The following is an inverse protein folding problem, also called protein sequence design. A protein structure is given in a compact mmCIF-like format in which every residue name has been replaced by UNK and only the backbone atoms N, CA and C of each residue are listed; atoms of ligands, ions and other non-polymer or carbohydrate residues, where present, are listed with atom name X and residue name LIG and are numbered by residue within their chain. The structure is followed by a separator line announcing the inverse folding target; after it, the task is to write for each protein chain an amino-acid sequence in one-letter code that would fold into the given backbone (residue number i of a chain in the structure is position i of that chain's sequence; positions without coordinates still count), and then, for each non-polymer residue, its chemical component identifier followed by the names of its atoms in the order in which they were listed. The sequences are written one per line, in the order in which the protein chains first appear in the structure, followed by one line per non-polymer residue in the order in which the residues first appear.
data_IF_538189985304
#
_entry.id   IF_538189985304
#
_cell.length_a   1.000
_cell.length_b   1.000
_cell.length_c   1.000
_cell.angle_alpha   90.00
_cell.angle_beta   90.00
_cell.angle_gamma   90.00
#
_symmetry.space_group_name_H-M   'P 1'
#
loop_
_entity.id
_entity.type
_entity.pdbx_description
1 polymer ?
#
# COMPACT_ATOMS: atom_id res chain seq x y z
N UNK A 1 -18.89 -18.77 5.44
CA UNK A 1 -17.84 -17.74 5.86
C UNK A 1 -16.67 -17.24 4.56
N UNK A 2 -16.60 -16.03 4.74
CA UNK A 2 -15.55 -15.61 3.66
C UNK A 2 -13.92 -16.17 4.24
N UNK A 3 -13.08 -16.46 3.39
CA UNK A 3 -11.76 -16.59 3.96
C UNK A 3 -11.26 -15.42 3.58
N UNK A 4 -10.30 -15.34 5.12
CA UNK A 4 -9.27 -14.49 5.23
C UNK A 4 -8.74 -13.93 4.03
N UNK A 5 -8.37 -14.94 3.30
CA UNK A 5 -8.26 -14.31 1.41
C UNK A 5 -8.81 -13.59 1.43
N UNK A 6 -10.40 -14.03 0.57
CA UNK A 6 -11.00 -12.87 -0.02
C UNK A 6 -11.42 -11.72 0.47
N UNK A 7 -11.83 -11.95 1.82
CA UNK A 7 -11.62 -10.34 2.80
C UNK A 7 -10.26 -9.34 2.52
N UNK A 8 -9.26 -10.24 2.56
CA UNK A 8 -7.91 -9.36 2.11
C UNK A 8 -7.85 -8.82 0.88
N UNK A 9 -7.88 -9.68 -0.18
CA UNK A 9 -8.01 -9.27 -1.56
C UNK A 9 -9.08 -8.03 -1.69
N UNK A 10 -10.55 -8.21 -0.68
CA UNK A 10 -11.68 -7.19 -0.79
C UNK A 10 -10.80 -5.96 -0.57
N UNK A 11 -9.97 -6.27 0.50
CA UNK A 11 -9.68 -4.64 1.37
C UNK A 11 -8.22 -3.89 0.45
N UNK A 12 -7.65 -4.67 -0.02
CA UNK A 12 -6.63 -4.02 -0.70
C UNK A 12 -7.26 -3.50 -2.35
N UNK A 13 -8.29 -4.05 -2.72
CA UNK A 13 -9.19 -3.92 -3.89
C UNK A 13 -9.71 -2.69 -3.81
N UNK A 14 -10.55 -2.52 -2.21
CA UNK A 14 -11.10 -0.99 -2.29
C UNK A 14 -9.56 0.25 -1.42
N UNK A 15 -8.93 -0.34 -1.05
CA UNK A 15 -7.84 0.68 -0.80
C UNK A 15 -6.99 1.39 -2.15
N UNK A 16 -6.73 -0.05 -3.35
CA UNK A 16 -6.32 0.61 -4.50
C UNK A 16 -7.57 1.52 -5.72
N UNK A 17 -8.89 1.42 -5.14
CA UNK A 17 -9.67 2.04 -5.59
C UNK A 17 -9.66 3.35 -5.36
N UNK A 18 -9.73 3.42 -3.65
CA UNK A 18 -9.94 4.95 -3.18
C UNK A 18 -8.18 5.77 -3.30
N UNK A 19 -7.38 5.17 -3.72
CA UNK A 19 -5.63 5.82 -3.87
C UNK A 19 -6.21 6.16 -5.18
N UNK A 20 -6.78 5.26 -6.51
CA UNK A 20 -6.86 6.06 -7.69
C UNK A 20 -7.99 6.97 -7.28
N UNK A 21 -9.14 6.97 -7.00
CA UNK A 21 -9.84 8.18 -6.81
C UNK A 21 -9.03 9.47 -5.92
N UNK A 22 -8.21 9.07 -4.83
CA UNK A 22 -7.78 9.81 -4.18
C UNK A 22 -6.67 10.52 -4.90
N UNK A 23 -6.06 10.18 -6.35
CA UNK A 23 -4.72 11.06 -7.07
C UNK A 23 -5.90 12.33 -7.81
N UNK A 24 -6.64 11.89 -8.44
CA UNK A 24 -7.37 12.54 -9.13
C UNK A 24 -8.32 13.94 -8.74
N UNK A 25 -9.25 13.60 -7.11
CA UNK A 25 -9.44 14.49 -6.87
C UNK A 25 -9.01 15.46 -5.52
N UNK A 26 -8.20 14.54 -4.38
CA UNK A 26 -7.70 14.99 -3.63
C UNK A 26 -6.50 16.27 -3.86
N UNK A 27 -5.44 16.11 -4.82
CA UNK A 27 -4.47 17.09 -5.42
C UNK A 27 -5.13 18.51 -5.61
N UNK A 28 -6.35 18.43 -6.39
CA UNK A 28 -7.31 19.62 -6.36
C UNK A 28 -7.53 20.90 -5.65
N UNK A 29 -7.70 20.02 -4.18
CA UNK A 29 -8.02 20.99 -3.33
C UNK A 29 -6.99 21.05 -2.61
N UNK A 30 -5.73 20.75 -2.94
CA UNK A 30 -4.45 21.20 -1.97
C UNK A 30 -3.90 22.27 -2.91
N UNK A 31 -3.16 22.93 -2.37
CA UNK A 31 -2.72 24.33 -2.59
C UNK A 31 -1.47 23.54 -3.60
N UNK A 32 -0.50 24.30 -4.70
CA UNK A 32 0.59 23.67 -5.57
C UNK A 32 1.57 24.07 -4.85
N UNK A 33 2.40 23.16 -3.96
CA UNK A 33 3.31 22.81 -3.09
C UNK A 33 4.13 21.82 -2.70
N UNK A 34 4.93 21.57 -1.72
CA UNK A 34 5.68 20.34 -1.06
C UNK A 34 4.46 19.01 -0.94
N UNK A 35 3.54 19.67 -0.11
CA UNK A 35 2.32 19.13 0.38
C UNK A 35 1.34 18.36 -0.48
N UNK A 36 1.42 18.92 -1.66
CA UNK A 36 0.88 18.38 -2.90
C UNK A 36 1.89 17.29 -3.54
N UNK A 37 2.73 17.22 -3.55
CA UNK A 37 3.91 16.46 -4.10
C UNK A 37 3.69 15.38 -3.19
N UNK A 38 4.08 15.79 -2.14
CA UNK A 38 4.11 14.49 -1.07
C UNK A 38 2.88 13.72 -1.09
N UNK A 39 1.47 14.02 -1.11
CA UNK A 39 0.55 13.44 -1.24
C UNK A 39 0.27 12.44 -2.38
N UNK A 40 0.87 13.17 -3.32
CA UNK A 40 0.99 12.33 -4.76
C UNK A 40 1.54 11.18 -4.71
N UNK A 41 2.96 11.49 -4.00
CA UNK A 41 3.89 10.00 -3.52
C UNK A 41 3.42 9.30 -3.01
N UNK A 42 3.00 9.74 -1.78
CA UNK A 42 1.93 8.63 -0.80
C UNK A 42 0.89 7.72 -1.35
N UNK A 43 0.05 8.41 -1.89
CA UNK A 43 -0.97 7.50 -2.76
C UNK A 43 -0.36 6.47 -3.73
N UNK A 44 0.58 7.49 -4.85
CA UNK A 44 1.73 6.41 -5.82
C UNK A 44 2.18 5.06 -4.97
N UNK A 45 2.79 5.35 -4.37
CA UNK A 45 3.28 4.25 -2.83
C UNK A 45 2.17 3.31 -2.78
N UNK A 46 1.20 3.48 -2.34
CA UNK A 46 0.58 2.89 -1.46
C UNK A 46 -0.50 2.20 -2.91
N UNK A 47 -0.52 2.71 -4.07
CA UNK A 47 -1.05 1.98 -5.53
C UNK A 47 0.14 0.24 -5.27
N UNK A 48 1.35 0.90 -5.41
CA UNK A 48 2.64 0.51 -5.71
C UNK A 48 2.26 -0.86 -4.55
N UNK A 49 2.52 -0.35 -3.32
CA UNK A 49 2.32 -1.49 -2.27
C UNK A 49 0.96 -2.54 -2.40
N UNK A 50 0.08 -2.08 -2.47
CA UNK A 50 -1.09 -3.05 -3.23
C UNK A 50 -1.11 -3.87 -3.87
N UNK A 51 -0.52 -3.31 -5.39
CA UNK A 51 -0.04 -4.42 -6.19
C UNK A 51 1.00 -5.13 -5.99
N UNK A 52 1.84 -5.01 -5.07
CA UNK A 52 2.99 -6.25 -4.46
C UNK A 52 2.21 -6.95 -3.68
N UNK A 53 1.43 -6.67 -3.13
CA UNK A 53 0.47 -7.82 -2.05
C UNK A 53 -0.31 -8.69 -2.86
N UNK A 54 -1.20 -8.25 -3.84
CA UNK A 54 -1.46 -8.67 -5.02
C UNK A 54 -0.93 -9.72 -5.03
N UNK A 55 0.20 -9.61 -5.77
CA UNK A 55 0.78 -10.75 -6.16
C UNK A 55 1.90 -11.35 -5.30
N UNK A 56 2.43 -10.95 -4.16
CA UNK A 56 2.49 -11.99 -2.92
C UNK A 56 1.76 -13.11 -2.72
N UNK A 57 -0.07 -12.17 -2.54
CA UNK A 57 -0.57 -13.35 -2.16
C UNK A 57 -0.87 -14.44 -3.09
N UNK A 58 -0.81 -14.32 -3.81
CA UNK A 58 -0.52 -15.27 -4.97
C UNK A 58 0.44 -16.40 -4.89
N UNK A 59 1.71 -15.80 -4.77
CA UNK A 59 2.77 -16.63 -4.75
C UNK A 59 3.06 -16.68 -3.20
N UNK A 60 2.33 -16.59 -1.96
CA UNK A 60 2.30 -17.11 -0.47
C UNK A 60 1.95 -18.44 -0.59
N UNK A 61 0.85 -18.74 -2.17
CA UNK A 61 -0.66 -19.34 -1.55
C UNK A 61 0.53 -20.64 -2.62
N UNK A 62 1.13 -20.10 -3.53
CA UNK A 62 1.70 -21.42 -4.59
C UNK A 62 3.03 -21.41 -3.32
N UNK A 63 3.45 -20.69 -2.60
CA UNK A 63 4.96 -21.40 -1.54
C UNK A 63 4.52 -22.53 -0.27
N UNK A 64 3.21 -22.14 -0.01
CA UNK A 64 2.43 -23.36 1.14
C UNK A 64 2.13 -24.80 0.42
N UNK A 65 1.79 -24.63 -1.15
CA UNK A 65 2.07 -25.55 -1.78
C UNK A 65 3.14 -26.12 -2.67
N UNK A 66 4.13 -25.31 -2.76
CA UNK A 66 5.44 -25.52 -3.04
C UNK A 66 6.09 -26.02 -1.99
N UNK A 67 5.79 -25.81 -0.75
CA UNK A 67 6.69 -26.15 0.79
C UNK A 67 5.63 -27.72 0.42
N UNK A 68 4.77 -28.10 0.52
CA UNK A 68 3.89 -29.41 0.71
C UNK A 68 4.46 -30.20 -0.07
N UNK A 69 4.53 -29.60 -1.65
CA UNK A 69 5.07 -30.52 -2.91
C UNK A 69 6.22 -31.29 -2.53
N UNK A 70 7.47 -30.02 -2.38
CA UNK A 70 8.44 -30.09 -1.80
C UNK A 70 8.73 -31.04 -0.55
N UNK A 71 7.90 -31.36 0.60
CA UNK A 71 8.26 -32.47 1.26
C UNK A 71 7.36 -33.62 1.16
N UNK A 72 7.05 -34.01 0.08
CA UNK A 72 6.31 -35.03 -0.47
C UNK A 72 7.15 -35.56 -1.40
N UNK A 73 8.40 -34.90 -1.76
CA UNK A 73 9.17 -34.54 -2.81
C UNK A 73 8.94 -34.38 -4.61
N UNK A 74 7.57 -34.13 -4.68
CA UNK A 74 7.11 -33.57 -6.08
C UNK A 74 7.52 -32.57 -6.53
N UNK A 75 7.98 -31.73 -6.03
CA UNK A 75 8.92 -30.34 -6.40
C UNK A 75 10.47 -30.35 -6.39
N UNK A 76 11.08 -29.70 -7.50
CA UNK A 76 12.31 -29.74 -7.33
C UNK A 76 12.57 -28.04 -6.08
N UNK A 77 14.10 -28.23 -5.39
CA UNK A 77 14.39 -27.35 -4.48
C UNK A 77 14.98 -26.27 -5.29
N UNK A 78 15.37 -25.88 -6.61
CA UNK A 78 15.31 -24.40 -7.39
C UNK A 78 14.06 -23.69 -7.47
N UNK A 79 12.86 -24.83 -7.79
CA UNK A 79 11.51 -23.99 -8.10
C UNK A 79 10.90 -23.37 -6.52
N UNK A 80 11.22 -24.31 -5.25
CA UNK A 80 10.78 -23.79 -3.95
C UNK A 80 11.57 -22.23 -3.78
N UNK A 81 12.70 -22.43 -4.08
CA UNK A 81 13.32 -21.13 -3.68
C UNK A 81 13.64 -19.87 -4.72
N UNK A 82 12.63 -20.08 -5.83
CA UNK A 82 12.60 -19.20 -6.85
C UNK A 82 11.12 -18.60 -5.76
N UNK A 83 10.16 -19.23 -5.63
CA UNK A 83 8.94 -19.08 -4.84
C UNK A 83 9.06 -18.15 -3.67
N UNK A 84 10.27 -18.50 -2.80
CA UNK A 84 10.54 -18.21 -1.05
C UNK A 84 11.34 -16.93 -1.65
N UNK A 85 11.51 -16.45 -2.52
CA UNK A 85 12.24 -14.97 -2.91
C UNK A 85 11.32 -14.45 -2.98
N UNK A 86 9.88 -14.36 -3.14
CA UNK A 86 8.58 -13.64 -3.37
C UNK A 86 8.40 -13.41 -1.70
N UNK A 87 8.73 -13.55 -0.52
CA UNK A 87 8.83 -12.76 0.37
C UNK A 87 9.37 -11.48 0.40
N UNK A 88 10.98 -11.19 -0.05
CA UNK A 88 11.78 -10.37 0.00
C UNK A 88 10.72 -9.27 -0.84
N UNK A 89 10.17 -9.40 -1.78
CA UNK A 89 9.55 -8.68 -2.40
C UNK A 89 8.24 -8.56 -1.55
N UNK A 90 7.40 -9.05 -0.64
CA UNK A 90 6.47 -8.68 0.16
C UNK A 90 7.09 -7.68 1.31
N UNK A 91 7.84 -8.05 1.69
CA UNK A 91 8.83 -7.12 2.75
C UNK A 91 8.67 -5.57 2.29
N UNK A 92 9.24 -5.37 0.71
CA UNK A 92 9.41 -4.09 -0.06
C UNK A 92 7.86 -3.30 0.34
N UNK A 93 7.01 -4.41 -0.33
CA UNK A 93 5.60 -3.64 -0.22
C UNK A 93 4.78 -2.90 0.96
N UNK A 94 5.45 -3.94 2.23
CA UNK A 94 5.39 -3.19 3.89
C UNK A 94 6.12 -1.93 3.88
N UNK A 95 7.20 -2.20 3.18
CA UNK A 95 8.01 -0.66 3.34
C UNK A 95 8.10 0.22 2.85
N UNK A 96 7.45 0.08 1.35
CA UNK A 96 6.23 1.30 0.41
C UNK A 96 5.43 1.43 1.45
N UNK A 97 4.56 1.04 1.74
CA UNK A 97 2.92 1.26 2.92
C UNK A 97 3.56 2.35 4.02
N UNK A 98 4.71 1.80 4.64
CA UNK A 98 4.65 2.20 6.20
C UNK A 98 5.33 4.46 5.58
N UNK A 99 6.30 4.26 4.57
CA UNK A 99 6.61 5.18 3.89
C UNK A 99 5.09 6.16 3.56
N UNK A 100 4.37 5.46 3.37
CA UNK A 100 3.11 6.04 2.15
C UNK A 100 2.16 6.57 3.89
N UNK A 101 2.23 5.84 4.42
CA UNK A 101 1.41 6.12 5.56
C UNK A 101 2.38 7.57 6.26
N UNK A 102 3.46 7.62 7.09
CA UNK A 102 4.33 8.38 7.51
C UNK A 102 4.11 9.70 6.51
N UNK A 103 4.35 9.76 5.08
CA UNK A 103 4.36 10.79 3.84
C UNK A 103 2.67 11.47 4.42
N UNK A 104 1.92 10.68 4.06
CA UNK A 104 0.77 11.35 4.58
C UNK A 104 -0.38 11.70 5.84
N UNK A 105 0.43 11.62 6.85
CA UNK A 105 1.00 12.06 8.50
C UNK A 105 1.28 13.16 8.10
N UNK A 106 2.28 13.56 7.57
CA UNK A 106 3.33 14.79 7.80
C UNK A 106 2.55 15.73 6.84
N UNK A 107 1.95 15.23 5.52
CA UNK A 107 1.00 16.32 4.67
C UNK A 107 -0.41 16.66 5.57
N UNK A 108 -1.11 15.71 6.20
CA UNK A 108 -2.22 15.88 7.56
C UNK A 108 -1.85 17.05 8.68
N UNK A 109 -0.27 16.64 9.34
CA UNK A 109 -0.03 17.71 10.10
C UNK A 109 0.23 18.86 9.33
N UNK A 110 0.61 19.36 7.88
CA UNK A 110 1.15 20.23 7.40
C UNK A 110 -0.04 21.08 7.05
N UNK A 111 -1.26 20.54 6.67
CA UNK A 111 -2.53 21.11 6.39
C UNK A 111 -3.38 21.34 7.36
N UNK A 112 -3.38 20.66 8.40
CA UNK A 112 -4.32 21.30 9.81
C UNK A 112 -3.19 22.59 10.26
N UNK A 113 -1.85 22.75 10.34
CA UNK A 113 -1.35 23.64 10.63
C UNK A 113 -1.72 24.88 9.61
N UNK A 114 -1.76 25.29 8.30
CA UNK A 114 -2.70 25.72 7.27
C UNK A 114 -4.10 26.61 7.83
N UNK A 115 -4.67 25.33 8.22
CA UNK A 115 -6.04 25.77 8.16
C UNK A 115 -6.55 26.41 9.78
N UNK A 116 -5.46 26.26 11.01
CA UNK A 116 -5.37 26.56 12.19
C UNK A 116 -5.29 28.57 12.35
N UNK A 117 -4.31 28.78 11.37
CA UNK A 117 -3.92 30.10 10.60
C UNK A 117 -5.57 30.93 10.26
N UNK A 118 -5.76 30.26 9.55
CA UNK A 118 -7.30 31.02 8.55
C UNK A 118 -8.62 31.68 9.70
N UNK A 119 -8.60 31.10 10.91
CA UNK A 119 -9.39 30.89 12.00
C UNK A 119 -9.11 31.69 12.80
N UNK A 120 -8.33 32.56 12.68
CA UNK A 120 -7.88 33.51 13.93
C UNK A 120 -7.98 34.97 13.33
N UNK A 121 -8.75 35.55 12.05
CA UNK A 121 -8.92 36.67 11.76
C UNK A 121 -10.37 37.59 11.65
N UNK A 122 -11.11 36.79 12.83
CA UNK A 122 -12.12 36.88 12.37
C UNK A 122 -13.06 37.45 14.15
N UNK A 123 -12.28 37.83 14.89
CA UNK A 123 -12.82 39.36 15.92
C UNK A 123 -12.31 40.25 15.98
N UNK A 124 -12.59 41.40 15.17
CA UNK A 124 -12.40 42.53 15.69
C UNK A 124 -14.17 43.18 15.67
#
# INVERSE_FOLDING_TARGET
MISGTAFYVAVNVLVAVAALAAIFLVPRQIPAGTARKLLVIALALLLLSGGIFAVSLRFFKLAEIAYTGQAFKVLEQGTFEFIYRFKDVALAGNIAELVAVALLASVGRTLLRAGGETGGDGIK
#
